data_IF_963608552721
#
_entry.id   IF_963608552721
#
_cell.length_a   1.000
_cell.length_b   1.000
_cell.length_c   1.000
_cell.angle_alpha   90.00
_cell.angle_beta   90.00
_cell.angle_gamma   90.00
#
_symmetry.space_group_name_H-M   'P 1'
#
loop_
_entity.id
_entity.type
_entity.pdbx_description
1 polymer ?
#
# COMPACT_ATOMS: atom_id res chain seq x y z
N UNK A 1 1.99 19.90 23.11
CA UNK A 1 1.54 18.70 23.55
C UNK A 1 1.69 17.49 23.15
N UNK A 2 2.75 16.66 23.50
CA UNK A 2 3.45 15.16 22.96
C UNK A 2 2.65 14.27 23.43
N UNK A 3 2.24 13.32 22.73
CA UNK A 3 1.75 11.70 23.65
C UNK A 3 0.07 12.32 23.73
N UNK A 4 -0.45 11.66 22.88
CA UNK A 4 -1.69 10.97 23.03
C UNK A 4 -1.93 10.59 21.59
N UNK A 5 -2.34 9.14 21.37
CA UNK A 5 -2.16 8.73 19.93
C UNK A 5 -1.26 8.00 19.79
N UNK A 6 -0.69 6.86 20.04
CA UNK A 6 0.52 5.95 19.52
C UNK A 6 0.68 4.78 20.30
N UNK A 7 -0.42 4.24 20.79
CA UNK A 7 -0.14 2.90 21.77
C UNK A 7 -0.74 1.73 21.13
N UNK A 8 -2.41 2.11 20.75
CA UNK A 8 -3.18 1.43 20.43
C UNK A 8 -3.11 0.31 18.48
N UNK A 9 -2.43 1.37 17.97
CA UNK A 9 -2.02 0.85 16.01
C UNK A 9 -0.56 0.06 16.60
N UNK A 10 0.88 0.16 17.62
CA UNK A 10 1.55 -0.25 17.62
C UNK A 10 1.63 -2.08 17.88
N UNK A 11 0.70 -2.27 19.52
CA UNK A 11 0.15 -3.03 19.69
C UNK A 11 -1.21 -4.23 19.25
N UNK A 12 -1.34 -3.55 18.16
CA UNK A 12 -2.10 -4.95 16.62
C UNK A 12 -1.01 -5.62 16.25
N UNK A 13 0.33 -4.69 15.46
CA UNK A 13 1.04 -4.98 14.65
C UNK A 13 2.06 -6.08 15.72
N UNK A 14 2.58 -5.74 16.74
CA UNK A 14 3.45 -6.59 17.58
C UNK A 14 2.69 -7.89 17.68
N UNK A 15 1.48 -7.83 18.35
CA UNK A 15 0.89 -9.51 18.77
C UNK A 15 0.52 -10.10 17.54
N UNK A 16 0.57 -10.01 16.27
CA UNK A 16 0.49 -10.84 15.10
C UNK A 16 1.57 -11.46 14.73
N UNK A 17 2.43 -10.62 14.86
CA UNK A 17 3.86 -11.19 14.83
C UNK A 17 4.48 -11.89 15.17
N UNK A 18 4.16 -12.46 16.87
CA UNK A 18 3.97 -13.09 17.68
C UNK A 18 4.02 -14.97 17.78
N UNK A 19 2.80 -14.54 16.73
CA UNK A 19 2.10 -15.98 16.31
C UNK A 19 2.76 -16.74 15.69
N UNK A 20 3.30 -16.71 14.38
CA UNK A 20 3.96 -17.13 13.33
C UNK A 20 5.56 -17.82 13.36
N UNK A 21 5.79 -17.76 14.72
CA UNK A 21 7.91 -17.39 14.92
C UNK A 21 7.84 -19.40 15.19
N UNK A 22 7.11 -20.22 15.15
CA UNK A 22 7.30 -21.89 15.63
C UNK A 22 6.22 -22.69 15.25
N UNK A 23 6.22 -22.26 13.73
CA UNK A 23 5.36 -23.81 12.70
C UNK A 23 6.38 -24.80 12.88
N UNK A 24 5.83 -26.05 13.24
CA UNK A 24 6.86 -27.14 12.75
C UNK A 24 6.70 -28.02 11.27
N UNK A 25 7.65 -27.70 10.75
CA UNK A 25 7.75 -27.63 9.39
C UNK A 25 6.89 -28.55 8.27
N UNK A 26 6.87 -29.73 9.31
CA UNK A 26 5.90 -30.47 8.19
C UNK A 26 4.64 -30.35 8.23
N UNK A 27 3.99 -28.92 9.07
CA UNK A 27 2.83 -28.77 9.05
C UNK A 27 2.93 -27.29 8.31
N UNK A 28 4.13 -26.96 7.84
CA UNK A 28 3.92 -25.72 7.11
C UNK A 28 4.56 -26.57 5.69
N UNK A 29 4.87 -27.60 5.61
CA UNK A 29 4.86 -28.25 4.36
C UNK A 29 3.19 -29.06 3.70
N UNK A 30 2.95 -29.26 4.42
CA UNK A 30 1.08 -30.30 3.98
C UNK A 30 0.17 -28.45 3.69
N UNK A 31 0.64 -27.12 4.70
CA UNK A 31 -0.04 -26.45 4.87
C UNK A 31 0.22 -25.37 2.95
N UNK A 32 1.37 -25.71 3.02
CA UNK A 32 2.00 -25.54 1.43
C UNK A 32 1.39 -26.28 0.39
N UNK A 33 1.41 -27.45 0.40
CA UNK A 33 1.02 -28.49 -0.81
C UNK A 33 -0.78 -28.44 -0.65
N UNK A 34 -1.65 -28.01 0.51
CA UNK A 34 -2.62 -27.59 0.18
C UNK A 34 -3.37 -26.19 -0.34
N UNK A 35 -2.18 -25.29 -0.20
CA UNK A 35 -2.42 -24.36 -0.45
C UNK A 35 -2.52 -24.44 -2.26
N UNK A 36 -1.63 -24.88 -3.05
CA UNK A 36 -0.71 -24.95 -3.87
C UNK A 36 -2.43 -25.94 -4.78
N UNK A 37 -2.36 -26.51 -4.16
CA UNK A 37 -2.81 -28.14 -5.08
C UNK A 37 -4.62 -27.98 -4.95
N UNK A 38 -5.10 -27.50 -3.89
CA UNK A 38 -6.32 -27.20 -3.25
C UNK A 38 -7.00 -28.41 -2.74
N UNK A 39 -8.03 -28.49 -2.31
CA UNK A 39 -8.90 -29.46 -1.51
C UNK A 39 -9.56 -30.72 -2.87
N UNK A 40 -8.63 -31.62 -3.41
CA UNK A 40 -8.46 -32.13 -4.31
C UNK A 40 -10.23 -32.48 -5.21
N UNK A 41 -9.97 -31.46 -6.25
CA UNK A 41 -10.53 -31.76 -7.79
C UNK A 41 -9.60 -30.84 -8.91
N UNK A 42 -9.39 -31.35 -9.66
CA UNK A 42 -8.51 -30.46 -10.84
C UNK A 42 -10.01 -30.10 -11.66
N UNK A 43 -10.18 -28.95 -11.52
CA UNK A 43 -11.59 -28.09 -12.16
C UNK A 43 -10.26 -27.12 -13.18
N UNK A 44 -10.17 -27.57 -14.00
CA UNK A 44 -9.40 -27.12 -15.24
C UNK A 44 -10.15 -25.74 -16.16
N UNK A 45 -10.82 -25.23 -15.27
CA UNK A 45 -12.13 -23.83 -15.69
C UNK A 45 -11.95 -22.58 -14.73
N UNK A 46 -10.89 -23.00 -13.75
CA UNK A 46 -10.20 -21.52 -12.68
C UNK A 46 -9.43 -21.07 -13.15
N UNK A 47 -9.09 -20.63 -14.56
CA UNK A 47 -7.81 -19.91 -14.97
C UNK A 47 -8.93 -18.30 -15.39
N UNK A 48 -9.86 -18.53 -15.81
CA UNK A 48 -10.80 -17.68 -16.60
C UNK A 48 -10.86 -16.35 -14.92
N UNK A 49 -10.09 -15.55 -14.97
CA UNK A 49 -10.89 -13.87 -14.95
C UNK A 49 -10.77 -13.43 -13.49
N UNK A 50 -10.00 -13.21 -12.59
CA UNK A 50 -10.03 -12.07 -12.19
C UNK A 50 -9.03 -11.01 -12.60
N UNK A 51 -9.43 -10.46 -13.53
CA UNK A 51 -9.10 -8.97 -14.11
C UNK A 51 -9.89 -8.12 -13.43
N UNK A 52 -9.61 -8.17 -11.83
CA UNK A 52 -9.32 -6.97 -11.29
C UNK A 52 -7.81 -6.04 -10.60
N UNK A 53 -6.89 -6.86 -11.17
CA UNK A 53 -5.55 -6.58 -11.21
C UNK A 53 -5.15 -4.81 -11.82
N UNK A 54 -5.40 -3.93 -11.17
CA UNK A 54 -5.44 -2.84 -11.14
C UNK A 54 -3.57 -2.27 -10.96
N UNK A 55 -3.15 -1.87 -11.99
CA UNK A 55 -1.49 -1.91 -11.51
C UNK A 55 -1.08 -0.37 -10.87
N UNK A 56 -0.51 -0.19 -9.94
CA UNK A 56 -0.18 1.44 -9.56
C UNK A 56 -0.53 2.14 -10.62
N UNK A 57 0.07 2.10 -12.03
CA UNK A 57 0.67 3.02 -12.90
C UNK A 57 -1.25 3.54 -13.53
N UNK A 58 -2.01 2.82 -13.56
CA UNK A 58 -3.63 3.00 -13.79
C UNK A 58 -4.38 3.70 -12.85
N UNK A 59 -4.18 3.55 -11.26
CA UNK A 59 -4.42 4.02 -10.36
C UNK A 59 -4.23 5.76 -10.30
N UNK A 60 -2.86 5.85 -10.33
CA UNK A 60 -1.83 7.37 -10.27
C UNK A 60 -2.51 7.84 -11.70
N UNK A 61 -2.45 7.12 -13.06
CA UNK A 61 -3.16 8.14 -14.28
C UNK A 61 -4.92 8.16 -13.68
N UNK A 62 -5.81 7.46 -13.26
CA UNK A 62 -7.15 7.66 -12.92
C UNK A 62 -7.16 8.41 -11.89
N UNK A 63 -6.43 8.73 -10.82
CA UNK A 63 -6.07 10.02 -9.78
C UNK A 63 -6.07 11.34 -10.49
N UNK A 64 -5.04 11.35 -11.44
CA UNK A 64 -4.61 12.74 -12.12
C UNK A 64 -5.43 12.88 -12.96
N UNK A 65 -6.15 11.86 -13.84
CA UNK A 65 -7.74 12.51 -14.41
C UNK A 65 -9.05 12.80 -13.75
N UNK A 66 -8.99 12.14 -12.59
CA UNK A 66 -10.19 13.25 -11.91
C UNK A 66 -9.72 13.86 -10.73
N UNK A 67 -8.76 14.48 -10.97
CA UNK A 67 -7.92 16.28 -10.23
C UNK A 67 -8.25 17.46 -11.06
N UNK A 68 -8.20 16.69 -12.74
CA UNK A 68 -8.35 17.32 -14.10
C UNK A 68 -9.65 17.90 -14.19
N UNK A 69 -10.66 17.14 -13.94
CA UNK A 69 -12.13 17.07 -14.37
C UNK A 69 -12.76 17.66 -13.40
N UNK A 70 -12.20 17.64 -12.03
CA UNK A 70 -13.63 18.35 -11.13
C UNK A 70 -12.72 19.34 -10.49
N UNK A 71 -13.61 20.45 -10.35
CA UNK A 71 -13.20 21.45 -9.13
C UNK A 71 -12.69 20.81 -7.74
N UNK A 72 -11.39 20.84 -7.54
CA UNK A 72 -10.82 20.16 -5.96
C UNK A 72 -11.76 20.52 -5.07
N UNK A 73 -12.01 21.75 -4.85
CA UNK A 73 -12.98 22.48 -3.62
C UNK A 73 -14.68 21.28 -3.53
N UNK A 74 -15.11 20.94 -4.60
CA UNK A 74 -16.00 19.68 -4.68
C UNK A 74 -15.43 18.46 -4.54
N UNK A 75 -14.60 17.94 -4.58
CA UNK A 75 -14.11 16.70 -4.14
C UNK A 75 -13.69 16.86 -2.64
N UNK A 76 -12.97 17.95 -2.12
CA UNK A 76 -12.87 17.94 -0.52
C UNK A 76 -13.64 18.07 0.09
N UNK A 77 -15.25 17.83 -0.52
CA UNK A 77 -16.40 18.27 0.02
C UNK A 77 -16.96 16.60 0.55
N UNK A 78 -16.66 15.62 -0.69
CA UNK A 78 -17.25 14.57 -0.39
C UNK A 78 -15.88 13.26 0.57
N UNK A 79 -16.34 12.27 0.29
CA UNK A 79 -16.19 11.03 0.99
C UNK A 79 -14.68 10.41 0.19
N UNK A 80 -14.38 10.60 -0.87
CA UNK A 80 -14.08 10.10 -2.25
C UNK A 80 -12.39 10.51 -2.04
N UNK A 81 -11.45 9.27 -2.34
CA UNK A 81 -10.21 9.64 -2.60
C UNK A 81 -9.66 9.38 -3.84
N UNK A 82 -8.70 10.37 -4.39
CA UNK A 82 -8.70 10.78 -5.65
C UNK A 82 -7.69 9.61 -5.77
N UNK A 83 -7.30 9.19 -5.46
CA UNK A 83 -5.55 8.36 -5.30
C UNK A 83 -6.33 6.69 -4.48
N UNK A 84 -7.06 6.49 -4.50
CA UNK A 84 -7.27 5.30 -3.41
C UNK A 84 -7.17 3.78 -4.58
N UNK A 85 -6.68 2.82 -3.75
CA UNK A 85 -6.29 1.28 -4.03
C UNK A 85 -5.80 0.34 -2.88
N UNK A 86 -7.06 -0.77 -2.57
CA UNK A 86 -6.73 -1.38 -1.45
C UNK A 86 -5.98 -2.07 -1.82
N UNK A 87 -5.41 -2.64 -3.22
CA UNK A 87 -4.33 -3.26 -3.47
C UNK A 87 -4.16 -3.52 -5.16
N UNK A 88 -2.72 -2.47 -5.29
CA UNK A 88 -2.37 -2.29 -6.42
C UNK A 88 -0.94 -3.02 -6.64
N UNK A 89 -0.85 -3.69 -7.68
CA UNK A 89 0.63 -4.36 -8.19
C UNK A 89 1.49 -3.38 -8.90
N UNK A 90 2.80 -4.04 -8.10
CA UNK A 90 3.90 -3.36 -8.72
C UNK A 90 5.22 -4.35 -9.43
N UNK A 91 5.12 -4.53 -10.53
CA UNK A 91 5.86 -5.48 -11.07
C UNK A 91 7.21 -5.04 -10.85
N UNK A 92 8.02 -3.19 -10.69
CA UNK A 92 9.44 -2.84 -10.87
C UNK A 92 9.66 -2.81 -12.44
N UNK A 93 10.81 -3.83 -12.33
CA UNK A 93 11.69 -4.25 -13.78
C UNK A 93 11.28 -5.78 -14.31
N UNK A 94 10.45 -6.44 -13.29
CA UNK A 94 10.46 -8.00 -13.29
C UNK A 94 9.31 -7.79 -14.54
N UNK A 95 10.07 -8.41 -15.77
CA UNK A 95 9.18 -8.84 -16.85
C UNK A 95 9.19 -10.22 -16.79
N UNK A 96 8.38 -10.65 -18.40
CA UNK A 96 8.53 -12.22 -18.64
C UNK A 96 10.01 -13.18 -18.68
N UNK A 97 11.12 -12.34 -19.45
CA UNK A 97 12.14 -12.38 -19.95
C UNK A 97 13.27 -12.56 -18.16
N UNK A 98 12.90 -11.68 -17.09
CA UNK A 98 13.93 -11.71 -16.12
C UNK A 98 13.20 -12.47 -14.83
N UNK A 99 11.64 -13.04 -15.76
CA UNK A 99 11.27 -13.65 -14.68
C UNK A 99 11.77 -15.48 -15.07
N UNK A 100 11.71 -15.89 -16.32
CA UNK A 100 12.60 -17.05 -16.98
C UNK A 100 13.75 -17.19 -15.99
N UNK A 101 14.62 -15.94 -15.98
CA UNK A 101 15.97 -16.00 -15.40
C UNK A 101 16.00 -15.96 -13.99
N UNK A 102 15.09 -16.13 -12.82
CA UNK A 102 15.11 -15.99 -11.69
C UNK A 102 14.97 -17.36 -10.88
N UNK A 103 15.67 -17.68 -10.19
CA UNK A 103 15.32 -18.94 -9.13
C UNK A 103 13.97 -19.40 -9.07
N UNK A 104 13.87 -20.92 -8.29
CA UNK A 104 12.51 -21.19 -8.05
C UNK A 104 12.23 -20.73 -7.02
N UNK A 105 12.63 -20.39 -6.13
CA UNK A 105 12.14 -19.70 -4.96
C UNK A 105 11.56 -18.39 -5.02
N UNK A 106 12.48 -17.48 -5.49
CA UNK A 106 11.43 -16.10 -5.82
C UNK A 106 10.45 -16.69 -6.65
N UNK A 107 10.01 -17.46 -8.11
CA UNK A 107 8.72 -18.12 -8.64
C UNK A 107 8.16 -18.45 -8.00
N UNK A 108 8.65 -19.59 -7.04
CA UNK A 108 7.47 -19.96 -6.34
C UNK A 108 6.46 -19.41 -5.26
N UNK A 109 7.94 -17.88 -4.48
CA UNK A 109 7.15 -17.14 -3.84
C UNK A 109 6.10 -15.90 -4.40
N UNK A 110 6.29 -15.59 -5.78
CA UNK A 110 5.41 -14.83 -6.70
C UNK A 110 4.26 -15.19 -6.95
N UNK A 111 4.41 -17.11 -7.08
CA UNK A 111 2.98 -17.66 -7.44
C UNK A 111 2.30 -18.04 -6.27
N UNK A 112 2.72 -18.25 -5.10
CA UNK A 112 2.33 -18.97 -3.74
C UNK A 112 1.29 -17.50 -3.66
N UNK A 113 2.15 -16.25 -3.46
CA UNK A 113 1.73 -15.19 -3.31
C UNK A 113 0.09 -14.38 -3.93
N UNK A 114 0.58 -14.94 -5.49
CA UNK A 114 -0.81 -14.62 -6.19
C UNK A 114 -2.28 -15.78 -6.06
N UNK A 115 -1.69 -16.79 -5.39
CA UNK A 115 -2.49 -18.30 -5.46
C UNK A 115 -3.39 -17.78 -4.07
N UNK A 116 -2.78 -17.11 -3.37
CA UNK A 116 -3.41 -16.59 -1.92
C UNK A 116 -4.17 -15.41 -1.98
N UNK A 117 -3.75 -14.67 -2.49
CA UNK A 117 -3.99 -13.37 -2.77
C UNK A 117 -5.76 -13.58 -3.54
N UNK A 118 -5.76 -14.51 -4.93
CA UNK A 118 -6.58 -14.51 -5.55
C UNK A 118 -7.93 -15.41 -4.50
N UNK A 119 -7.38 -16.37 -3.83
CA UNK A 119 -7.82 -17.04 -2.74
C UNK A 119 -9.11 -15.89 -2.02
N UNK A 120 -8.38 -15.08 -1.09
CA UNK A 120 -8.81 -14.05 -0.89
C UNK A 120 -10.29 -13.39 -1.23
N UNK A 121 -9.77 -12.95 -2.15
CA UNK A 121 -10.91 -12.19 -3.50
C UNK A 121 -12.16 -13.15 -3.59
N UNK A 122 -11.93 -14.52 -4.01
CA UNK A 122 -12.92 -15.44 -4.03
C UNK A 122 -13.29 -15.66 -3.04
N UNK A 123 -13.21 -15.36 -1.71
CA UNK A 123 -13.62 -15.46 -0.78
C UNK A 123 -14.50 -14.67 -0.03
N UNK A 124 -13.93 -13.28 -0.17
CA UNK A 124 -14.80 -11.99 0.13
C UNK A 124 -15.71 -12.08 -0.76
N UNK A 125 -15.99 -12.93 -1.95
CA UNK A 125 -17.05 -12.70 -2.51
C UNK A 125 -17.68 -11.65 -2.52
N UNK A 126 -17.31 -10.34 -3.62
CA UNK A 126 -17.57 -9.28 -3.60
C UNK A 126 -17.72 -7.91 -2.59
N UNK A 127 -17.62 -8.43 -0.97
CA UNK A 127 -16.69 -7.72 -0.20
C UNK A 127 -15.23 -6.99 -0.44
N UNK A 128 -15.33 -5.68 -0.09
CA UNK A 128 -14.27 -4.93 0.41
C UNK A 128 -13.52 -6.18 1.59
N UNK A 129 -12.01 -5.72 0.74
CA UNK A 129 -11.00 -6.50 1.06
C UNK A 129 -9.86 -5.84 1.84
N UNK A 130 -9.78 -5.52 3.51
CA UNK A 130 -8.92 -4.22 3.74
C UNK A 130 -7.69 -4.62 3.94
N UNK A 131 -6.84 -3.81 3.75
CA UNK A 131 -4.97 -3.61 3.53
C UNK A 131 -4.76 -4.39 4.60
N UNK A 132 -5.40 -4.72 5.53
CA UNK A 132 -4.84 -5.40 6.96
C UNK A 132 -5.33 -6.86 6.60
N UNK A 133 -6.12 -7.54 5.89
CA UNK A 133 -6.91 -8.63 5.09
C UNK A 133 -5.68 -9.40 4.47
N UNK A 134 -5.15 -8.52 3.43
CA UNK A 134 -3.75 -9.06 2.46
C UNK A 134 -2.43 -8.70 3.40
N UNK A 135 -2.16 -8.36 4.38
CA UNK A 135 -0.91 -8.70 5.14
C UNK A 135 -1.16 -10.27 6.21
N UNK A 136 -2.12 -10.05 6.30
CA UNK A 136 -2.51 -11.28 7.26
C UNK A 136 -2.17 -12.73 6.54
N UNK A 137 -3.06 -12.48 5.07
CA UNK A 137 -3.14 -13.78 4.60
C UNK A 137 -1.32 -14.03 3.68
N UNK A 138 -0.89 -13.06 3.66
CA UNK A 138 0.53 -13.10 2.96
C UNK A 138 1.39 -13.26 4.27
N UNK A 139 1.22 -12.79 5.41
CA UNK A 139 2.27 -13.04 6.88
C UNK A 139 1.55 -15.01 7.23
N UNK A 140 0.22 -15.34 6.46
CA UNK A 140 -0.05 -16.78 7.28
C UNK A 140 0.44 -17.24 5.67
N UNK A 141 1.04 -17.04 4.85
CA UNK A 141 1.64 -17.88 3.49
C UNK A 141 2.63 -18.91 3.63
N UNK A 142 2.74 -19.93 3.64
CA UNK A 142 3.18 -20.89 4.17
C UNK A 142 5.02 -20.83 3.27
N UNK A 143 5.21 -20.45 2.18
CA UNK A 143 6.20 -20.56 1.45
C UNK A 143 6.98 -19.02 2.01
N UNK A 144 6.51 -18.56 2.40
CA UNK A 144 6.86 -16.58 3.15
C UNK A 144 7.49 -16.82 4.23
N UNK A 145 8.29 -16.35 4.37
CA UNK A 145 8.86 -15.40 5.75
C UNK A 145 8.54 -13.90 5.89
N UNK A 146 8.37 -13.48 6.74
CA UNK A 146 8.32 -12.08 7.37
C UNK A 146 10.18 -12.05 7.94
N UNK A 147 10.85 -11.08 6.79
CA UNK A 147 12.10 -10.59 6.95
C UNK A 147 12.23 -10.17 8.37
N UNK A 148 13.43 -10.07 9.06
CA UNK A 148 14.04 -9.77 10.24
C UNK A 148 13.29 -8.28 10.48
N UNK A 149 14.32 -7.25 9.36
CA UNK A 149 13.70 -6.24 9.60
C UNK A 149 12.71 -5.58 8.44
N UNK A 150 11.71 -6.57 8.36
CA UNK A 150 10.61 -6.71 7.59
C UNK A 150 9.82 -6.13 7.70
N UNK A 151 9.21 -5.33 8.93
CA UNK A 151 8.26 -4.28 9.50
C UNK A 151 8.58 -3.44 9.60
N UNK A 152 8.08 -2.08 8.67
CA UNK A 152 8.18 -1.00 9.56
C UNK A 152 7.45 0.11 9.16
N UNK A 153 7.17 1.25 9.96
CA UNK A 153 5.96 2.24 10.37
C UNK A 153 6.67 3.12 10.11
N UNK A 154 6.40 4.11 9.23
CA UNK A 154 6.73 5.81 9.65
C UNK A 154 5.38 6.42 9.51
N UNK A 155 5.22 7.89 10.55
CA UNK A 155 4.26 9.24 10.55
C UNK A 155 5.08 10.16 10.45
N UNK A 156 4.86 11.04 9.58
CA UNK A 156 5.91 12.21 10.11
C UNK A 156 4.37 13.25 9.03
N UNK A 157 4.60 14.51 9.39
CA UNK A 157 3.48 16.03 9.48
C UNK A 157 4.79 17.35 9.10
N UNK A 158 4.18 17.83 7.85
CA UNK A 158 5.13 19.07 7.36
C UNK A 158 3.44 20.21 7.33
N UNK A 159 4.48 21.16 8.28
CA UNK A 159 3.69 22.08 8.47
C UNK A 159 3.45 23.49 7.17
N UNK A 160 2.93 24.45 7.19
CA UNK A 160 3.46 25.33 5.96
C UNK A 160 2.56 26.86 6.41
N UNK A 161 3.07 27.35 6.54
CA UNK A 161 2.31 29.19 7.24
C UNK A 161 1.67 29.81 6.27
N UNK A 162 0.51 29.82 7.10
CA UNK A 162 -0.90 29.79 6.89
C UNK A 162 -1.24 30.41 5.70
N UNK A 163 -0.95 30.71 4.28
CA UNK A 163 -1.52 31.52 3.21
C UNK A 163 -0.96 30.83 2.03
N UNK A 164 -0.07 29.85 1.67
CA UNK A 164 0.14 29.79 0.98
C UNK A 164 -0.35 28.70 -0.19
N UNK A 165 -1.62 27.94 0.35
CA UNK A 165 -2.23 27.26 -0.12
C UNK A 165 -3.52 27.22 -1.03
N UNK A 166 -4.15 28.90 -0.29
CA UNK A 166 -5.38 29.44 -0.05
C UNK A 166 -5.53 30.88 -1.40
N UNK A 167 -4.08 30.97 -2.00
CA UNK A 167 -4.09 32.07 -2.99
C UNK A 167 -4.26 31.12 -4.67
N UNK A 168 -4.45 30.68 -4.83
CA UNK A 168 -4.56 30.01 -6.18
C UNK A 168 -3.63 30.65 -6.83
N UNK A 169 -2.39 30.50 -6.47
CA UNK A 169 -0.80 30.56 -7.21
C UNK A 169 -0.11 28.93 -7.15
N UNK A 170 -0.29 28.58 -8.42
CA UNK A 170 0.56 27.02 -8.08
C UNK A 170 2.08 27.76 -8.28
N UNK A 171 2.05 27.19 -6.50
CA UNK A 171 3.34 27.56 -5.66
C UNK A 171 4.57 25.67 -5.60
N UNK A 172 4.77 25.77 -6.99
CA UNK A 172 6.01 24.95 -7.14
C UNK A 172 6.81 24.66 -5.81
N UNK A 173 7.39 25.85 -5.56
CA UNK A 173 8.24 25.41 -3.94
C UNK A 173 7.38 25.07 -2.65
N UNK A 174 6.17 24.74 -2.97
CA UNK A 174 5.62 24.27 -1.63
C UNK A 174 4.94 22.42 -2.34
N UNK A 175 5.26 22.26 -3.64
CA UNK A 175 5.25 21.03 -4.29
C UNK A 175 6.06 20.33 -4.08
N UNK A 176 7.60 21.07 -4.32
CA UNK A 176 9.23 20.91 -3.86
C UNK A 176 8.94 20.55 -2.61
N UNK A 177 8.47 21.01 -1.88
CA UNK A 177 8.43 20.75 -0.14
C UNK A 177 8.30 19.70 0.10
N UNK A 178 6.73 19.95 -0.19
CA UNK A 178 5.53 18.37 -0.25
C UNK A 178 6.67 17.08 -0.55
N UNK A 179 7.00 17.08 -2.08
CA UNK A 179 7.90 16.05 -2.67
C UNK A 179 8.62 16.04 -1.66
N UNK A 180 9.57 16.64 -1.03
CA UNK A 180 11.14 16.58 -0.11
C UNK A 180 10.50 15.95 1.05
N UNK A 181 9.78 15.82 1.66
CA UNK A 181 8.94 16.06 2.46
C UNK A 181 8.43 14.33 2.31
N UNK A 182 7.71 13.95 1.49
CA UNK A 182 8.00 12.46 1.18
C UNK A 182 8.02 11.34 0.66
N UNK A 183 9.49 12.21 0.33
CA UNK A 183 11.10 11.28 0.18
C UNK A 183 11.50 11.15 1.61
N UNK A 184 11.27 12.28 2.53
CA UNK A 184 11.89 11.87 3.94
C UNK A 184 10.63 10.62 4.58
N UNK A 185 9.42 11.02 4.42
CA UNK A 185 8.38 10.31 5.07
C UNK A 185 8.56 8.72 4.67
N UNK A 186 8.79 8.66 3.68
CA UNK A 186 8.54 7.21 2.43
C UNK A 186 10.61 6.17 2.84
N UNK A 187 11.48 6.97 3.00
CA UNK A 187 12.50 6.32 2.59
C UNK A 187 13.55 5.12 2.06
N UNK A 188 12.26 4.43 1.20
CA UNK A 188 12.78 3.60 0.35
C UNK A 188 12.84 3.74 -0.67
N UNK A 189 13.71 3.86 -1.56
CA UNK A 189 13.90 4.27 -3.23
C UNK A 189 12.90 2.98 -3.94
N UNK A 190 12.37 2.26 -3.34
CA UNK A 190 11.97 0.90 -4.10
C UNK A 190 10.37 1.98 -4.33
N UNK A 191 10.21 2.12 -3.03
CA UNK A 191 8.62 2.36 -3.17
C UNK A 191 8.30 4.05 -3.60
N UNK A 192 9.85 4.60 -3.65
CA UNK A 192 9.41 5.88 -4.16
C UNK A 192 9.16 6.01 -5.86
N UNK A 193 9.64 4.70 -6.21
CA UNK A 193 9.92 4.36 -7.73
C UNK A 193 8.61 3.77 -8.21
N UNK A 194 8.44 2.75 -7.22
CA UNK A 194 6.92 2.15 -7.85
C UNK A 194 5.93 3.11 -7.18
N UNK A 195 6.06 3.67 -6.67
CA UNK A 195 4.42 4.29 -6.36
C UNK A 195 3.79 5.64 -7.42
N UNK A 196 4.80 5.83 -8.36
CA UNK A 196 4.56 6.54 -9.59
C UNK A 196 4.04 8.11 -9.38
N UNK A 197 4.12 8.58 -8.24
CA UNK A 197 3.37 9.95 -7.46
C UNK A 197 4.63 10.77 -7.99
N UNK A 198 4.47 11.66 -9.14
CA UNK A 198 5.04 12.54 -9.59
C UNK A 198 4.47 14.07 -8.87
N UNK A 199 5.82 15.10 -9.43
CA UNK A 199 5.23 16.47 -8.70
C UNK A 199 4.25 16.83 -8.86
N UNK A 200 3.67 16.45 -10.22
CA UNK A 200 2.32 17.33 -10.79
C UNK A 200 1.41 16.75 -9.81
N UNK A 201 1.16 15.44 -8.92
CA UNK A 201 0.42 14.75 -8.06
C UNK A 201 0.39 15.80 -6.38
N UNK A 202 1.93 15.72 -6.67
CA UNK A 202 2.16 17.10 -5.06
C UNK A 202 1.46 18.21 -5.67
N UNK A 203 1.08 18.54 -6.48
CA UNK A 203 0.83 19.74 -6.88
C UNK A 203 -0.57 20.26 -6.73
N UNK A 204 -1.54 18.67 -7.31
CA UNK A 204 -2.71 18.60 -6.90
C UNK A 204 -3.16 18.44 -5.72
N UNK A 205 -2.36 17.53 -4.47
CA UNK A 205 -2.55 17.20 -3.37
C UNK A 205 -2.17 18.43 -2.67
N UNK A 206 -1.64 19.53 -2.58
CA UNK A 206 -0.93 20.49 -2.18
C UNK A 206 -2.38 21.40 -2.88
N UNK A 207 -2.96 21.73 -3.96
CA UNK A 207 -4.22 22.37 -4.08
C UNK A 207 -5.34 21.63 -3.43
N UNK A 208 -5.43 20.28 -3.42
CA UNK A 208 -6.29 19.88 -2.60
C UNK A 208 -6.32 20.22 -1.21
N UNK A 209 -5.22 19.91 -0.69
CA UNK A 209 -5.09 20.63 0.96
C UNK A 209 -5.30 21.87 0.92
N UNK A 210 -5.17 22.88 0.32
CA UNK A 210 -5.77 24.37 0.29
C UNK A 210 -7.38 24.31 -0.12
N UNK A 211 -7.65 23.83 -0.77
CA UNK A 211 -9.40 23.30 -0.73
C UNK A 211 -10.16 23.02 0.09
N UNK A 212 -9.54 22.14 1.14
CA UNK A 212 -10.35 21.22 2.08
C UNK A 212 -9.54 22.44 3.61
N UNK A 213 -8.65 23.03 3.40
CA UNK A 213 -8.37 23.82 4.75
C UNK A 213 -9.62 25.21 4.27
N UNK A 214 -9.83 25.23 3.08
CA UNK A 214 -11.06 26.44 3.08
C UNK A 214 -12.56 26.24 3.10
N UNK A 215 -12.51 25.17 2.88
CA UNK A 215 -13.83 24.08 3.12
C UNK A 215 -14.29 24.20 4.76
N UNK A 216 -12.96 23.65 5.55
CA UNK A 216 -12.73 23.78 7.23
C UNK A 216 -13.08 25.31 7.76
N UNK A 217 -12.68 26.63 7.33
CA UNK A 217 -13.06 27.77 7.01
C UNK A 217 -14.47 27.78 7.61
N UNK A 218 -15.55 26.71 7.57
CA UNK A 218 -16.89 27.15 7.74
C UNK A 218 -17.54 26.30 8.71
N UNK A 219 -16.25 25.72 9.59
CA UNK A 219 -16.24 24.41 10.83
C UNK A 219 -15.86 25.55 12.29
N UNK A 220 -15.92 26.78 12.43
CA UNK A 220 -15.42 27.39 13.25
C UNK A 220 -16.07 27.65 14.79
N UNK A 221 -16.59 26.65 15.09
CA UNK A 221 -16.47 26.18 16.64
C UNK A 221 -15.62 25.03 17.13
N UNK A 222 -14.87 25.84 18.31
CA UNK A 222 -13.79 25.21 19.02
C UNK A 222 -12.25 24.07 18.50
N UNK A 223 -11.41 23.80 19.42
CA UNK A 223 -10.15 23.64 19.03
C UNK A 223 -10.63 22.13 18.17
N UNK A 224 -10.66 22.58 16.73
CA UNK A 224 -10.48 21.01 15.87
C UNK A 224 -9.71 21.11 15.22
N UNK A 225 -8.76 19.83 15.30
CA UNK A 225 -8.38 19.73 13.79
C UNK A 225 -8.78 18.49 12.79
N UNK A 226 -8.95 18.96 11.65
CA UNK A 226 -9.84 18.31 10.94
C UNK A 226 -8.46 17.81 9.45
N UNK A 227 -8.70 16.57 8.99
CA UNK A 227 -7.85 15.84 8.17
C UNK A 227 -8.85 15.37 7.32
N UNK A 228 -7.85 15.47 5.88
CA UNK A 228 -8.60 14.88 4.26
C UNK A 228 -7.76 13.95 3.74
N UNK A 229 -7.92 12.59 4.06
CA UNK A 229 -6.92 11.92 2.68
C UNK A 229 -7.00 12.26 1.59
N UNK A 230 -6.06 12.33 0.86
CA UNK A 230 -6.09 12.54 -0.46
C UNK A 230 -5.15 11.59 -0.97
N UNK A 231 -4.46 10.69 -0.68
CA UNK A 231 -3.44 9.25 -1.36
C UNK A 231 -3.91 8.19 -0.24
N UNK A 232 -4.41 7.25 -0.71
CA UNK A 232 -4.46 5.89 -0.16
C UNK A 232 -4.62 4.74 -0.63
N UNK A 233 -3.28 3.99 -0.46
CA UNK A 233 -2.66 3.80 -2.09
C UNK A 233 -2.05 1.82 -1.08
N UNK A 234 -2.69 1.00 -1.41
CA UNK A 234 -2.24 -0.34 -0.98
C UNK A 234 -1.53 -1.14 -2.05
N UNK A 235 -0.79 -1.54 -1.93
CA UNK A 235 0.11 -1.80 -2.51
C UNK A 235 1.38 -3.43 -2.51
N UNK A 236 1.25 -4.35 -3.21
CA UNK A 236 1.83 -5.52 -3.41
C UNK A 236 2.90 -5.35 -4.68
N UNK A 237 4.52 -5.57 -4.32
CA UNK A 237 5.39 -5.34 -5.04
C UNK A 237 6.15 -6.59 -5.42
N UNK A 238 6.08 -7.29 -6.12
CA UNK A 238 6.62 -8.41 -6.84
C UNK A 238 7.79 -8.41 -6.84
N UNK A 239 8.96 -9.71 -6.59
CA UNK A 239 10.46 -9.23 -6.31
C UNK A 239 10.94 -9.25 -8.01
N UNK A 240 11.91 -9.01 -8.22
CA UNK A 240 12.87 -8.51 -9.19
C UNK A 240 14.29 -9.25 -8.96
N UNK A 241 15.16 -9.18 -10.30
CA UNK A 241 16.59 -9.43 -9.44
C UNK A 241 17.46 -8.23 -8.66
N UNK A 242 17.00 -7.45 -8.83
CA UNK A 242 17.63 -6.04 -7.85
C UNK A 242 16.79 -6.38 -6.11
N UNK A 243 15.46 -6.44 -6.39
CA UNK A 243 14.81 -6.59 -4.99
C UNK A 243 14.42 -7.97 -4.72
N UNK A 244 15.43 -8.98 -4.36
CA UNK A 244 14.89 -10.12 -4.74
C UNK A 244 13.44 -10.35 -2.88
N UNK A 245 12.69 -9.63 -2.84
CA UNK A 245 11.61 -9.56 -2.01
C UNK A 245 10.29 -8.99 -2.62
N UNK A 246 9.21 -9.99 -1.55
CA UNK A 246 8.25 -9.65 -2.03
C UNK A 246 7.68 -8.25 -0.65
N UNK A 247 7.51 -7.38 -1.31
CA UNK A 247 6.92 -5.94 -0.38
C UNK A 247 5.17 -5.43 -0.62
N UNK A 248 5.02 -5.92 0.74
CA UNK A 248 3.41 -4.52 0.63
C UNK A 248 3.88 -3.62 1.91
N UNK A 249 2.84 -2.43 0.41
CA UNK A 249 3.04 -1.77 1.88
C UNK A 249 1.70 -0.38 0.95
N UNK A 250 1.69 0.01 2.22
CA UNK A 250 0.49 1.13 2.31
C UNK A 250 0.86 2.79 2.53
N UNK A 251 0.36 3.75 1.37
CA UNK A 251 0.52 4.89 1.49
C UNK A 251 -0.52 5.63 1.97
N UNK A 252 -0.35 6.15 3.22
CA UNK A 252 -1.65 7.18 3.27
C UNK A 252 -1.07 8.71 3.54
N UNK A 253 -1.30 9.42 2.55
CA UNK A 253 -1.14 10.83 2.66
C UNK A 253 -2.66 11.84 2.83
N UNK A 254 -2.65 12.62 3.97
CA UNK A 254 -4.01 13.54 3.87
C UNK A 254 -3.25 14.77 4.16
N UNK A 255 -4.15 15.86 3.81
CA UNK A 255 -4.28 17.28 4.65
C UNK A 255 -5.15 17.55 5.73
N UNK A 256 -4.21 18.71 6.61
CA UNK A 256 -4.48 18.98 7.42
C UNK A 256 -4.93 20.42 8.35
N UNK A 257 -5.91 20.52 9.09
CA UNK A 257 -6.16 22.05 9.47
C UNK A 257 -5.88 21.97 10.86
N UNK A 258 -5.24 22.58 11.69
CA UNK A 258 -4.93 22.77 13.23
C UNK A 258 -5.98 24.04 13.24
N UNK A 259 -6.89 24.36 14.48
CA UNK A 259 -7.04 25.92 14.80
C UNK A 259 -7.07 25.79 16.15
N UNK A 260 -5.97 26.59 17.54
CA UNK A 260 -6.14 26.65 18.71
C UNK A 260 -6.46 28.19 18.84
N UNK A 261 -7.19 28.05 19.74
CA UNK A 261 -7.60 29.57 20.10
C UNK A 261 -7.05 29.56 21.82
N UNK A 262 -6.83 30.66 22.41
CA UNK A 262 -6.36 30.85 23.54
C UNK A 262 -6.58 31.85 23.36
N UNK A 263 -7.88 32.76 24.42
CA UNK A 263 -8.25 33.89 24.23
C UNK A 263 -8.69 34.55 22.49
N UNK A 264 -8.05 35.86 22.58
CA UNK A 264 -8.24 36.65 21.21
C UNK A 264 -7.32 35.76 19.94
N UNK A 265 -6.14 35.35 20.90
CA UNK A 265 -5.07 35.01 19.76
C UNK A 265 -5.52 33.72 18.70
N UNK A 266 -5.48 32.96 17.86
CA UNK A 266 -5.89 32.20 17.06
C UNK A 266 -4.77 31.64 16.21
N UNK A 267 -4.19 31.12 16.48
CA UNK A 267 -2.80 30.04 16.21
C UNK A 267 -3.62 29.05 15.02
N UNK A 268 -3.36 29.25 13.15
CA UNK A 268 -4.15 28.60 12.71
C UNK A 268 -2.62 27.80 12.39
N UNK A 269 -2.32 26.49 11.95
CA UNK A 269 -1.49 25.60 11.31
C UNK A 269 -2.14 24.97 10.08
N UNK A 270 -1.55 24.86 9.21
CA UNK A 270 -2.26 24.18 8.09
C UNK A 270 -0.93 23.32 7.37
N UNK A 271 -1.27 22.12 6.73
CA UNK A 271 0.14 21.04 6.09
C UNK A 271 -0.58 19.88 5.38
N UNK A 272 0.07 19.11 5.61
CA UNK A 272 0.61 17.38 4.71
C UNK A 272 0.85 16.68 5.87
N UNK A 273 0.21 15.68 6.03
CA UNK A 273 0.42 14.69 6.94
C UNK A 273 0.68 13.22 6.19
N UNK A 274 1.38 12.05 6.43
CA UNK A 274 1.26 11.25 6.10
C UNK A 274 1.40 10.17 6.73
N UNK A 275 1.30 8.60 6.33
CA UNK A 275 1.54 7.28 7.41
C UNK A 275 2.29 6.76 6.07
N UNK A 276 3.40 5.50 6.10
CA UNK A 276 3.84 4.48 5.27
C UNK A 276 3.70 2.94 6.37
N UNK A 277 2.91 2.14 5.91
CA UNK A 277 3.13 1.25 6.92
C UNK A 277 3.85 -0.30 5.79
N UNK A 278 5.12 -0.86 5.63
CA UNK A 278 5.73 -1.85 5.14
C UNK A 278 5.70 -2.81 5.91
N UNK A 279 5.86 -4.25 5.11
CA UNK A 279 5.87 -5.35 5.23
C UNK A 279 6.93 -6.08 4.43
N UNK A 280 7.53 -6.54 4.19
CA UNK A 280 8.66 -7.54 3.36
C UNK A 280 8.65 -9.11 4.00
N UNK A 281 9.09 -9.95 3.11
CA UNK A 281 8.93 -11.27 2.90
C UNK A 281 9.66 -11.82 2.15
N UNK A 282 10.42 -12.81 2.26
CA UNK A 282 11.45 -13.45 2.02
C UNK A 282 10.58 -14.88 1.70
N UNK A 283 11.35 -15.36 0.48
CA UNK A 283 10.77 -16.69 0.13
C UNK A 283 11.46 -17.67 1.66
N UNK A 284 10.49 -19.06 1.80
CA UNK A 284 10.81 -19.94 2.85
C UNK A 284 11.70 -21.21 2.02
N UNK A 285 12.95 -20.87 2.05
CA UNK A 285 13.55 -22.30 1.51
C UNK A 285 13.23 -23.74 2.07
N UNK A 286 13.47 -23.42 3.58
CA UNK A 286 13.34 -25.03 4.10
C UNK A 286 11.72 -25.53 3.77
N UNK A 287 10.58 -25.00 3.26
CA UNK A 287 8.99 -25.35 2.82
C UNK A 287 9.05 -25.65 1.49
N UNK A 288 9.97 -24.84 0.53
CA UNK A 288 9.88 -24.80 -0.90
C UNK A 288 10.75 -26.06 -1.12
N UNK A 289 11.72 -26.24 -0.48
CA UNK A 289 12.68 -28.11 -1.01
C UNK A 289 11.83 -28.81 -0.64
N UNK A 290 10.95 -28.76 0.27
CA UNK A 290 10.44 -30.00 1.10
C UNK A 290 9.06 -30.40 0.31
N UNK A 291 8.28 -29.57 -0.31
CA UNK A 291 7.50 -29.73 -1.01
C UNK A 291 7.51 -30.74 -2.46
N UNK A 292 6.51 -31.10 -2.91
CA UNK A 292 6.43 -31.80 -3.97
C UNK A 292 6.68 -31.08 -5.32
N UNK A 293 7.17 -31.57 -6.20
CA UNK A 293 7.62 -31.03 -7.36
C UNK A 293 6.37 -30.69 -7.98
N UNK A 294 5.45 -31.35 -8.30
CA UNK A 294 4.27 -30.77 -8.59
C UNK A 294 3.29 -29.37 -8.19
N UNK A 295 3.38 -29.10 -6.49
CA UNK A 295 3.52 -28.01 -6.22
C UNK A 295 4.31 -27.06 -6.26
N UNK A 296 5.52 -27.06 -6.69
CA UNK A 296 6.52 -25.93 -7.00
C UNK A 296 6.00 -25.58 -8.66
N UNK A 297 5.70 -27.04 -9.53
CA UNK A 297 5.30 -26.20 -10.92
C UNK A 297 4.39 -25.76 -11.25
N UNK A 298 3.11 -26.27 -10.20
CA UNK A 298 1.89 -25.15 -10.25
C UNK A 298 2.31 -23.97 -9.51
N UNK A 299 2.75 -23.59 -8.88
CA UNK A 299 3.00 -22.48 -8.03
C UNK A 299 3.95 -21.32 -8.94
N UNK A 300 4.87 -21.42 -9.72
CA UNK A 300 5.53 -21.23 -10.82
C UNK A 300 4.47 -21.07 -12.18
N UNK A 301 3.76 -21.63 -12.64
CA UNK A 301 2.64 -21.97 -13.52
C UNK A 301 1.55 -20.53 -13.23
N UNK A 302 1.12 -20.56 -12.13
CA UNK A 302 0.45 -19.60 -11.45
C UNK A 302 1.06 -18.26 -11.28
N UNK A 303 2.63 -17.96 -11.47
CA UNK A 303 3.26 -16.88 -11.50
C UNK A 303 3.93 -16.37 -12.76
N UNK A 304 3.48 -17.54 -13.52
CA UNK A 304 3.79 -17.15 -15.17
C UNK A 304 2.52 -16.30 -15.48
N UNK A 305 1.40 -16.70 -15.47
CA UNK A 305 0.10 -15.98 -15.40
C UNK A 305 -0.24 -14.45 -15.33
N UNK A 306 0.63 -13.94 -14.16
CA UNK A 306 0.82 -12.78 -14.39
C UNK A 306 0.98 -11.61 -15.23
N UNK A 307 1.82 -12.67 -16.51
CA UNK A 307 2.62 -11.92 -17.28
C UNK A 307 1.32 -12.17 -18.99
N UNK A 308 0.35 -12.63 -18.63
CA UNK A 308 -1.45 -13.06 -20.00
C UNK A 308 -1.65 -11.71 -19.93
N UNK A 309 -0.95 -10.97 -20.67
CA UNK A 309 -2.03 -9.48 -20.78
C UNK A 309 -1.87 -9.29 -21.96
#
# INVERSE_FOLDING_TARGET
MKNFISVTCLVTVLCFSAICANMDINKAVLDAESLVLGDAEPQAAIVATITAIVTIASIISKGREMLKNVNVKDIMKTEIIPYHCDLAQSYGNLTHTIFEEMDNELKVMIGASKISLDRLHKEANEREVKFEEYVATLTQNPFLETAEDGAFFNQDFQGFESFGISTGGYDRAIAEQARSWFINLVQDKDILDSSKIEIEDFVNIVSASGAAVECFATLFYKKIRVERRVVDLGVVRYPDLENPFLKMYRITIFAYRDSSRVAFLEDKESGIGGTIDVQRFNPRPSVIESVSKRTINMAIAAAESLFDF
#
